data_IF_673869814990
#
_entry.id   IF_673869814990
#
_cell.length_a   1.000
_cell.length_b   1.000
_cell.length_c   1.000
_cell.angle_alpha   90.00
_cell.angle_beta   90.00
_cell.angle_gamma   90.00
#
_symmetry.space_group_name_H-M   'P 1'
#
loop_
_entity.id
_entity.type
_entity.pdbx_description
1 polymer ?
#
# COMPACT_ATOMS: atom_id res chain seq x y z
N UNK A 1 -21.90 -22.31 17.85
CA UNK A 1 -20.10 -22.30 18.07
C UNK A 1 -20.00 -21.92 16.98
N UNK A 2 -18.94 -21.17 16.85
CA UNK A 2 -18.10 -20.14 16.02
C UNK A 2 -18.06 -21.11 14.69
N UNK A 3 -17.98 -20.73 13.31
CA UNK A 3 -17.22 -21.87 12.68
C UNK A 3 -15.60 -22.22 12.52
N UNK A 4 -15.06 -22.81 12.02
CA UNK A 4 -13.63 -23.18 12.23
C UNK A 4 -12.82 -22.41 10.82
N UNK A 5 -11.85 -21.53 11.38
CA UNK A 5 -11.56 -20.72 10.41
C UNK A 5 -10.29 -21.53 9.64
N UNK A 6 -10.60 -21.74 8.04
CA UNK A 6 -9.88 -21.65 7.05
C UNK A 6 -8.81 -21.02 6.59
N UNK A 7 -7.27 -21.72 6.03
CA UNK A 7 -6.22 -20.63 5.92
C UNK A 7 -6.23 -21.35 4.17
N UNK A 8 -5.80 -21.02 3.26
CA UNK A 8 -5.09 -21.74 2.25
C UNK A 8 -3.91 -19.89 2.14
N UNK A 9 -2.47 -20.11 2.19
CA UNK A 9 -1.90 -19.15 1.95
C UNK A 9 -0.25 -19.62 0.88
N UNK A 10 0.01 -18.96 -0.01
CA UNK A 10 1.27 -18.93 -1.06
C UNK A 10 1.92 -18.02 -1.41
N UNK A 11 3.24 -17.49 -1.64
CA UNK A 11 3.99 -17.10 -2.27
C UNK A 11 4.39 -17.38 -3.44
N UNK A 12 4.47 -16.57 -4.41
CA UNK A 12 4.84 -16.89 -5.89
C UNK A 12 5.28 -15.58 -6.53
N UNK A 13 6.91 -16.29 -7.13
CA UNK A 13 7.79 -15.18 -7.61
C UNK A 13 6.82 -14.39 -9.07
N UNK A 14 6.62 -13.11 -9.32
CA UNK A 14 6.31 -12.25 -10.09
C UNK A 14 7.79 -11.86 -11.07
N UNK A 15 8.39 -11.44 -10.30
CA UNK A 15 9.74 -10.74 -11.43
C UNK A 15 10.10 -11.42 -12.61
N UNK A 16 9.89 -10.21 -13.27
CA UNK A 16 10.23 -10.23 -14.76
C UNK A 16 11.49 -10.32 -15.05
N UNK A 17 12.25 -10.32 -16.43
CA UNK A 17 13.21 -10.54 -17.08
C UNK A 17 13.92 -8.72 -16.88
N UNK A 18 15.45 -8.69 -17.19
CA UNK A 18 15.50 -7.01 -17.36
C UNK A 18 14.91 -6.83 -18.85
N UNK A 19 15.09 -5.18 -18.58
CA UNK A 19 14.81 -4.44 -20.14
C UNK A 19 13.40 -4.34 -20.21
N UNK A 20 13.36 -3.75 -18.53
CA UNK A 20 11.54 -3.14 -18.90
C UNK A 20 12.23 -1.51 -17.58
N UNK A 21 10.95 -0.78 -18.21
CA UNK A 21 11.42 0.69 -16.78
C UNK A 21 10.63 -0.06 -15.88
N UNK A 22 11.44 0.62 -14.61
CA UNK A 22 11.04 0.48 -13.37
C UNK A 22 10.10 1.86 -12.93
N UNK A 23 8.93 1.68 -12.03
CA UNK A 23 8.16 2.74 -12.20
C UNK A 23 8.49 3.49 -10.58
N UNK A 24 7.82 4.55 -10.04
CA UNK A 24 7.80 5.63 -9.11
C UNK A 24 8.64 6.56 -9.14
N UNK A 25 9.67 6.80 -10.22
CA UNK A 25 10.52 8.19 -10.14
C UNK A 25 10.69 8.33 -11.58
N UNK A 26 10.40 9.90 -11.48
CA UNK A 26 10.13 10.73 -12.88
C UNK A 26 11.74 10.88 -13.28
N UNK A 27 12.80 10.87 -12.44
CA UNK A 27 14.27 11.30 -12.31
C UNK A 27 14.79 9.85 -13.06
N UNK A 28 14.25 8.52 -12.62
CA UNK A 28 15.39 7.42 -13.60
C UNK A 28 15.37 7.44 -14.96
N UNK A 29 16.59 7.11 -15.10
CA UNK A 29 16.59 6.96 -16.68
C UNK A 29 17.35 5.71 -16.69
N UNK A 30 16.79 5.05 -17.64
CA UNK A 30 17.19 3.48 -18.11
C UNK A 30 16.05 2.40 -17.75
N UNK A 31 16.54 0.78 -17.67
CA UNK A 31 15.80 -0.01 -17.56
C UNK A 31 16.66 -0.98 -16.86
N UNK A 32 15.17 -1.88 -16.20
CA UNK A 32 15.94 -2.75 -15.50
C UNK A 32 17.38 -3.64 -16.11
N UNK A 33 18.31 -3.71 -14.90
CA UNK A 33 19.47 -4.64 -15.77
C UNK A 33 19.61 -6.40 -15.08
N UNK A 34 19.31 -6.27 -13.84
CA UNK A 34 19.11 -7.53 -13.49
C UNK A 34 18.33 -7.45 -11.96
N UNK A 35 18.22 -8.45 -11.03
CA UNK A 35 17.00 -8.34 -9.80
C UNK A 35 18.35 -8.49 -8.82
N UNK A 36 17.94 -7.65 -7.78
CA UNK A 36 18.56 -7.91 -6.87
C UNK A 36 17.49 -9.22 -5.41
N UNK A 37 16.79 -8.64 -5.45
CA UNK A 37 16.01 -9.68 -4.74
C UNK A 37 14.48 -9.80 -5.16
N UNK A 38 14.13 -11.19 -5.62
CA UNK A 38 12.76 -11.21 -6.32
C UNK A 38 11.27 -10.63 -5.74
N UNK A 39 10.43 -10.11 -6.63
CA UNK A 39 9.36 -9.59 -6.48
C UNK A 39 8.19 -10.53 -6.36
N UNK A 40 7.30 -10.57 -5.77
CA UNK A 40 6.89 -12.08 -5.25
C UNK A 40 5.15 -11.23 -5.15
N UNK A 41 4.22 -11.73 -5.64
CA UNK A 41 2.44 -11.99 -5.26
C UNK A 41 2.32 -12.93 -3.87
N UNK A 42 1.46 -12.31 -3.09
CA UNK A 42 1.75 -13.30 -1.45
C UNK A 42 0.21 -13.38 -1.59
N UNK A 43 -0.54 -14.11 -1.41
CA UNK A 43 -1.61 -15.15 -1.68
C UNK A 43 -2.54 -15.23 0.19
N UNK A 44 -3.31 -14.50 0.49
CA UNK A 44 -3.63 -15.36 1.37
C UNK A 44 -5.60 -15.30 1.16
N UNK A 45 -6.16 -16.68 1.56
CA UNK A 45 -7.65 -16.55 1.77
C UNK A 45 -7.88 -17.28 3.20
N UNK A 46 -8.69 -16.35 3.34
CA UNK A 46 -9.20 -16.88 5.21
C UNK A 46 -10.78 -17.48 4.41
N UNK A 47 -11.62 -18.50 5.62
CA UNK A 47 -12.84 -19.04 4.77
C UNK A 47 -13.05 -19.36 6.33
N UNK A 48 -14.33 -20.08 6.18
CA UNK A 48 -14.94 -21.06 6.96
C UNK A 48 -15.58 -21.73 6.05
N UNK A 49 -16.23 -23.06 6.53
CA UNK A 49 -16.90 -24.06 5.91
C UNK A 49 -18.28 -23.47 5.34
N UNK A 50 -18.86 -22.69 5.52
CA UNK A 50 -20.03 -22.26 5.04
C UNK A 50 -19.95 -20.99 4.79
N UNK A 51 -19.03 -20.42 4.57
CA UNK A 51 -18.22 -18.68 4.34
C UNK A 51 -17.42 -18.84 3.07
N UNK A 52 -17.00 -18.52 1.50
CA UNK A 52 -16.02 -18.20 0.72
C UNK A 52 -15.21 -17.41 1.95
N UNK A 53 -15.80 -16.33 2.11
CA UNK A 53 -14.83 -15.60 3.30
C UNK A 53 -13.27 -14.45 2.44
N UNK A 54 -12.69 -14.41 1.96
CA UNK A 54 -11.52 -13.30 1.84
C UNK A 54 -10.41 -13.64 1.25
N UNK A 55 -10.45 -13.11 0.01
CA UNK A 55 -8.78 -13.71 -0.42
C UNK A 55 -7.93 -11.92 -0.52
N UNK A 56 -6.90 -11.72 0.37
CA UNK A 56 -5.92 -10.79 -0.56
C UNK A 56 -4.73 -11.86 -1.47
N UNK A 57 -4.57 -10.96 -2.20
CA UNK A 57 -3.50 -10.58 -3.35
C UNK A 57 -2.57 -9.60 -3.20
N UNK A 58 -1.29 -9.70 -2.44
CA UNK A 58 -0.84 -8.31 -1.90
C UNK A 58 0.70 -8.80 -3.16
N UNK A 59 0.75 -7.49 -4.08
CA UNK A 59 2.13 -7.57 -4.97
C UNK A 59 2.94 -6.99 -4.81
N UNK A 60 4.57 -6.78 -5.02
CA UNK A 60 5.07 -6.30 -4.57
C UNK A 60 5.50 -5.48 -5.90
N UNK A 61 4.28 -4.30 -6.44
CA UNK A 61 4.44 -3.79 -7.43
C UNK A 61 4.30 -2.17 -6.76
N UNK A 62 4.25 -1.37 -7.67
CA UNK A 62 4.36 0.28 -7.61
C UNK A 62 2.51 0.21 -7.08
N UNK A 63 1.81 0.21 -7.88
CA UNK A 63 0.36 0.50 -7.59
C UNK A 63 -0.50 -0.80 -8.08
N UNK A 64 -1.76 -1.13 -7.93
CA UNK A 64 -2.52 -1.84 -8.70
C UNK A 64 -3.72 -0.97 -9.11
N UNK A 65 -4.00 -0.66 -10.40
CA UNK A 65 -5.05 0.46 -11.14
C UNK A 65 -6.31 -0.78 -11.31
N UNK A 66 -6.93 -0.04 -11.49
CA UNK A 66 -8.69 -0.49 -12.00
C UNK A 66 -8.80 -1.42 -12.53
N UNK A 67 -7.99 -1.34 -13.90
CA UNK A 67 -7.64 -2.77 -14.54
C UNK A 67 -6.96 -3.66 -14.21
N UNK A 68 -5.94 -3.47 -13.73
CA UNK A 68 -4.97 -4.88 -13.14
C UNK A 68 -5.63 -5.55 -11.84
N UNK A 69 -6.27 -4.75 -11.07
CA UNK A 69 -7.36 -5.21 -9.82
C UNK A 69 -8.42 -6.36 -10.73
N UNK A 70 -8.88 -5.41 -11.80
CA UNK A 70 -10.10 -6.90 -12.45
C UNK A 70 -9.34 -7.95 -13.11
N UNK A 71 -8.61 -8.00 -13.61
CA UNK A 71 -7.60 -9.12 -14.48
C UNK A 71 -7.29 -10.20 -13.40
N UNK A 72 -7.02 -9.91 -12.09
CA UNK A 72 -6.61 -10.21 -11.13
C UNK A 72 -7.69 -11.74 -10.32
N UNK A 73 -8.71 -10.26 -10.16
CA UNK A 73 -9.67 -10.15 -9.33
C UNK A 73 -10.54 -11.38 -9.95
N UNK A 74 -10.60 -11.13 -11.03
CA UNK A 74 -11.14 -12.18 -12.06
C UNK A 74 -10.87 -13.16 -12.45
N UNK A 75 -9.33 -13.58 -12.57
CA UNK A 75 -8.64 -14.76 -13.02
C UNK A 75 -8.90 -15.50 -11.64
N UNK A 76 -8.47 -15.19 -10.27
CA UNK A 76 -8.21 -15.89 -9.09
C UNK A 76 -9.59 -16.39 -8.30
N UNK A 77 -11.18 -15.68 -8.61
CA UNK A 77 -11.40 -15.88 -8.47
C UNK A 77 -12.33 -17.01 -9.26
N UNK A 78 -11.89 -17.23 -10.30
CA UNK A 78 -12.20 -18.48 -10.94
C UNK A 78 -11.54 -19.06 -10.79
N UNK A 79 -10.46 -18.99 -10.37
CA UNK A 79 -9.36 -20.38 -9.98
C UNK A 79 -9.77 -20.95 -8.92
N UNK A 80 -10.36 -19.94 -7.95
CA UNK A 80 -10.82 -20.68 -6.37
C UNK A 80 -11.84 -21.27 -6.08
N UNK A 81 -13.15 -20.99 -7.08
CA UNK A 81 -14.28 -20.56 -7.16
C UNK A 81 -15.29 -19.62 -6.01
N UNK A 82 -14.83 -18.55 -6.23
CA UNK A 82 -15.34 -17.58 -5.39
C UNK A 82 -15.92 -16.25 -6.10
N UNK A 83 -16.72 -15.45 -5.49
CA UNK A 83 -17.04 -14.44 -6.09
C UNK A 83 -15.90 -13.56 -6.69
N UNK A 84 -15.85 -12.57 -7.40
CA UNK A 84 -14.45 -11.62 -7.52
C UNK A 84 -14.47 -10.46 -6.72
N UNK A 85 -15.62 -10.06 -5.99
CA UNK A 85 -15.97 -9.30 -5.07
C UNK A 85 -15.55 -9.72 -3.74
N UNK A 86 -14.77 -10.44 -3.50
CA UNK A 86 -14.17 -10.80 -2.32
C UNK A 86 -12.85 -11.75 -2.69
N UNK A 87 -12.52 -10.66 -3.71
CA UNK A 87 -10.71 -10.85 -4.12
C UNK A 87 -10.54 -9.55 -3.89
N UNK A 88 -9.33 -9.09 -2.76
CA UNK A 88 -8.89 -7.32 -2.52
C UNK A 88 -7.16 -7.70 -3.49
N UNK A 89 -7.10 -7.06 -4.12
CA UNK A 89 -5.80 -6.77 -4.62
C UNK A 89 -4.82 -5.53 -4.00
N UNK A 90 -4.02 -5.68 -4.01
CA UNK A 90 -3.24 -4.57 -2.92
C UNK A 90 -1.57 -4.67 -3.33
N UNK A 91 -1.04 -3.68 -3.56
CA UNK A 91 0.29 -2.89 -4.13
C UNK A 91 1.37 -2.80 -2.57
N UNK A 92 2.31 -3.75 -2.43
CA UNK A 92 3.40 -2.95 -1.24
C UNK A 92 4.01 -1.66 -1.73
N UNK A 93 3.78 -0.85 -3.03
CA UNK A 93 4.26 0.41 -3.20
C UNK A 93 5.88 0.30 -3.70
N UNK A 94 6.25 -0.76 -4.02
CA UNK A 94 7.74 -0.85 -4.36
C UNK A 94 8.31 -0.04 -5.17
N UNK A 95 9.01 0.74 -5.51
CA UNK A 95 9.73 1.96 -6.45
C UNK A 95 10.76 1.08 -7.39
N UNK A 96 10.47 0.33 -7.21
CA UNK A 96 11.72 -0.96 -8.09
C UNK A 96 10.54 -2.00 -8.59
N UNK A 97 9.47 -2.20 -8.99
CA UNK A 97 8.57 -3.06 -9.79
C UNK A 97 8.61 -2.22 -10.95
N UNK A 98 8.49 -3.24 -12.16
CA UNK A 98 7.84 -2.61 -13.52
C UNK A 98 6.69 -1.59 -13.37
N UNK A 99 6.96 -0.59 -14.11
CA UNK A 99 6.46 0.14 -14.75
C UNK A 99 5.33 -0.44 -15.70
N UNK A 100 5.20 -1.18 -16.13
CA UNK A 100 4.49 -1.91 -17.30
C UNK A 100 3.18 -2.81 -16.77
N UNK A 101 3.35 -2.90 -15.47
CA UNK A 101 1.99 -3.57 -15.11
C UNK A 101 0.83 -2.92 -14.70
N UNK A 102 0.60 -1.39 -14.78
CA UNK A 102 -0.83 -0.87 -14.88
C UNK A 102 -0.33 0.12 -15.89
N UNK A 103 -1.52 1.30 -16.49
CA UNK A 103 -1.71 2.09 -17.52
C UNK A 103 -1.31 3.30 -16.69
N UNK A 104 -1.19 4.56 -17.37
CA UNK A 104 -1.30 5.49 -17.02
C UNK A 104 -1.80 5.99 -15.34
N UNK A 105 -0.91 6.09 -14.77
CA UNK A 105 -1.40 5.82 -13.16
C UNK A 105 -1.77 7.58 -12.75
N UNK A 106 -1.31 8.35 -13.29
CA UNK A 106 -1.59 10.23 -13.55
C UNK A 106 -1.33 10.60 -14.41
N UNK A 107 -2.22 11.78 -14.46
CA UNK A 107 -2.55 12.31 -16.16
C UNK A 107 -1.29 13.08 -16.72
N UNK A 108 -0.81 13.68 -15.47
CA UNK A 108 0.32 14.49 -15.77
C UNK A 108 1.69 13.50 -16.13
N UNK A 109 2.03 11.73 -15.91
CA UNK A 109 3.07 10.89 -16.29
C UNK A 109 2.51 10.29 -17.46
N UNK A 110 3.43 9.69 -18.28
CA UNK A 110 3.78 8.72 -18.89
C UNK A 110 3.32 7.36 -18.45
N UNK A 111 2.84 6.64 -19.27
CA UNK A 111 2.26 4.98 -18.45
C UNK A 111 1.43 4.26 -19.76
N UNK A 112 1.95 3.16 -19.83
CA UNK A 112 1.46 2.39 -20.68
C UNK A 112 1.37 1.16 -19.99
N UNK A 113 0.60 0.47 -20.11
CA UNK A 113 0.03 -1.31 -20.23
C UNK A 113 1.35 -2.30 -21.16
N UNK A 114 2.00 -3.39 -20.57
CA UNK A 114 2.34 -3.84 -21.01
C UNK A 114 1.73 -5.43 -20.93
N UNK A 115 0.75 -5.53 -21.85
CA UNK A 115 -0.25 -6.64 -21.92
C UNK A 115 0.15 -8.27 -21.46
N UNK A 116 1.99 -8.24 -22.09
CA UNK A 116 2.58 -9.53 -22.28
C UNK A 116 2.81 -9.92 -20.53
N UNK A 117 3.67 -8.18 -20.13
CA UNK A 117 4.30 -8.20 -18.47
C UNK A 117 2.96 -8.79 -17.36
N UNK A 118 1.81 -8.07 -18.11
CA UNK A 118 0.43 -8.02 -16.95
C UNK A 118 -0.22 -9.93 -17.16
N UNK A 119 -0.14 -10.27 -18.64
CA UNK A 119 -0.53 -11.51 -18.72
C UNK A 119 0.16 -12.93 -17.98
N UNK A 120 1.65 -12.78 -18.45
CA UNK A 120 2.74 -13.46 -17.40
C UNK A 120 2.47 -13.61 -16.17
N UNK A 121 2.15 -12.20 -15.63
CA UNK A 121 1.83 -12.16 -14.10
C UNK A 121 0.51 -12.45 -14.08
N UNK A 122 -0.60 -12.72 -14.58
CA UNK A 122 -2.02 -12.80 -14.16
C UNK A 122 -2.02 -14.96 -14.38
N UNK A 123 -1.06 -15.13 -15.29
CA UNK A 123 -0.57 -16.73 -15.30
C UNK A 123 -0.08 -17.03 -14.08
N UNK A 124 0.86 -16.50 -13.42
CA UNK A 124 1.70 -17.16 -12.31
C UNK A 124 0.66 -16.90 -11.25
N UNK A 125 0.24 -15.63 -10.70
CA UNK A 125 -0.92 -15.62 -9.87
C UNK A 125 -2.38 -16.70 -9.67
N UNK A 126 -2.61 -16.44 -10.95
CA UNK A 126 -3.81 -17.65 -11.02
C UNK A 126 -3.53 -19.45 -10.66
N UNK A 127 -2.16 -19.55 -11.56
CA UNK A 127 -1.78 -20.60 -11.08
C UNK A 127 -1.53 -20.95 -9.01
N UNK A 128 -1.05 -19.50 -8.82
CA UNK A 128 -1.06 -19.72 -7.22
C UNK A 128 -1.89 -20.25 -6.64
N UNK A 129 -3.41 -19.63 -7.50
CA UNK A 129 -5.07 -19.49 -6.43
C UNK A 129 -5.15 -20.89 -6.90
N UNK A 130 -4.79 -21.66 -7.83
CA UNK A 130 -5.31 -23.03 -8.49
C UNK A 130 -4.72 -24.17 -7.20
N UNK A 131 -3.69 -23.91 -6.58
CA UNK A 131 -3.20 -24.68 -5.65
C UNK A 131 -3.71 -23.90 -4.00
N UNK A 132 -4.31 -22.81 -3.83
CA UNK A 132 -4.82 -22.54 -2.85
C UNK A 132 -5.82 -23.59 -2.44
N UNK A 133 -6.98 -23.69 -3.38
CA UNK A 133 -8.31 -24.61 -3.28
C UNK A 133 -8.17 -25.85 -2.82
N UNK A 134 -6.78 -26.56 -3.18
CA UNK A 134 -6.72 -27.69 -2.57
C UNK A 134 -6.45 -27.69 -1.17
N UNK A 135 -5.32 -26.58 -0.85
CA UNK A 135 -4.71 -26.34 0.49
C UNK A 135 -5.15 -25.91 1.63
N UNK A 136 -6.84 -25.39 1.87
CA UNK A 136 -7.49 -25.03 2.96
C UNK A 136 -7.12 -26.03 4.15
N UNK A 137 -6.29 -25.42 5.38
CA UNK A 137 -6.59 -26.35 6.75
C UNK A 137 -7.01 -25.16 7.92
N UNK A 138 -7.54 -25.83 8.73
CA UNK A 138 -8.36 -25.41 10.05
C UNK A 138 -6.73 -24.47 10.57
N UNK A 139 -7.04 -23.50 10.95
CA UNK A 139 -6.24 -22.54 11.65
C UNK A 139 -7.28 -22.17 13.23
N UNK A 140 -6.16 -21.36 13.86
CA UNK A 140 -6.35 -20.16 14.91
C UNK A 140 -5.69 -19.06 14.45
N UNK A 141 -6.56 -18.38 14.77
CA UNK A 141 -5.50 -17.00 14.54
C UNK A 141 -5.63 -15.75 15.98
N UNK A 142 -4.84 -15.25 16.00
CA UNK A 142 -4.46 -14.41 17.29
C UNK A 142 -4.14 -12.72 16.60
N UNK A 143 -4.37 -11.64 17.09
CA UNK A 143 -4.62 -10.56 16.70
C UNK A 143 -2.95 -10.16 17.73
N UNK A 144 -1.89 -9.47 17.16
CA UNK A 144 -1.07 -8.81 17.65
C UNK A 144 -0.92 -7.50 17.48
N UNK A 145 -0.53 -6.29 18.38
CA UNK A 145 -0.28 -4.69 17.69
C UNK A 145 1.24 -4.28 18.24
N UNK A 146 2.02 -3.93 17.55
CA UNK A 146 2.92 -2.87 18.16
C UNK A 146 3.34 -1.66 17.64
N UNK A 147 4.54 -1.17 17.72
CA UNK A 147 4.89 0.32 16.90
C UNK A 147 6.44 -0.21 17.05
N UNK A 148 6.67 0.64 16.24
CA UNK A 148 8.23 1.34 15.83
C UNK A 148 8.27 2.20 14.97
N UNK A 149 9.52 2.85 15.42
CA UNK A 149 9.98 4.03 14.58
C UNK A 149 10.95 3.96 13.73
N UNK A 150 11.68 2.63 13.73
CA UNK A 150 13.04 2.42 12.93
C UNK A 150 12.96 2.59 11.21
N UNK A 151 11.72 2.80 11.03
CA UNK A 151 11.11 2.28 9.63
C UNK A 151 11.06 3.50 8.55
N UNK A 152 10.43 4.22 9.32
CA UNK A 152 9.60 5.43 8.76
C UNK A 152 9.19 6.67 9.50
N UNK A 153 8.80 7.72 8.91
CA UNK A 153 8.06 9.03 9.88
C UNK A 153 7.47 9.76 8.77
N UNK A 154 6.97 11.16 9.49
CA UNK A 154 6.57 11.89 8.19
C UNK A 154 7.84 12.51 7.36
N UNK A 155 7.39 12.61 6.12
CA UNK A 155 8.39 12.61 5.11
C UNK A 155 9.05 14.32 5.17
N UNK A 156 8.48 15.43 5.31
CA UNK A 156 8.66 16.25 5.48
C UNK A 156 8.60 17.16 6.35
N UNK A 157 8.56 16.64 7.90
CA UNK A 157 9.06 17.36 9.23
C UNK A 157 8.76 16.09 10.09
N UNK A 158 10.53 16.09 10.93
CA UNK A 158 10.25 14.90 11.79
C UNK A 158 9.29 14.50 12.89
N UNK A 159 8.21 16.06 13.43
CA UNK A 159 7.74 15.76 13.87
C UNK A 159 6.30 15.77 13.51
N UNK A 160 5.94 15.50 12.04
CA UNK A 160 4.68 15.64 11.66
C UNK A 160 4.19 14.21 11.85
N UNK A 161 2.94 14.26 11.70
CA UNK A 161 1.90 12.73 11.79
C UNK A 161 2.71 11.63 11.14
N UNK A 162 2.55 10.38 11.68
CA UNK A 162 2.49 9.49 11.34
C UNK A 162 2.51 8.07 12.02
N UNK A 163 2.03 7.10 11.58
CA UNK A 163 1.54 5.91 12.17
C UNK A 163 2.47 4.98 12.15
N UNK A 164 3.02 4.89 13.50
CA UNK A 164 4.03 3.76 14.24
C UNK A 164 3.87 2.50 13.89
N UNK A 165 2.83 2.43 14.03
CA UNK A 165 1.84 0.93 14.58
C UNK A 165 2.11 0.11 13.35
N UNK A 166 2.16 -1.27 14.28
CA UNK A 166 1.83 -2.80 13.10
C UNK A 166 0.63 -3.16 13.32
N UNK A 167 -0.13 -3.99 12.75
CA UNK A 167 -0.74 -4.81 13.01
C UNK A 167 -0.77 -6.03 12.59
N UNK A 168 -0.54 -7.05 13.34
CA UNK A 168 -0.62 -8.75 13.01
C UNK A 168 -1.21 -9.86 13.22
N UNK A 169 -1.93 -10.53 11.86
CA UNK A 169 -2.76 -11.54 12.08
C UNK A 169 -2.02 -12.95 12.25
N UNK A 170 -1.67 -13.41 13.26
CA UNK A 170 -1.05 -14.43 13.67
C UNK A 170 -2.03 -15.62 13.08
N UNK A 171 -1.91 -16.85 12.63
CA UNK A 171 -2.24 -18.19 12.13
C UNK A 171 -1.31 -19.01 12.28
N UNK A 172 -1.86 -19.82 13.45
CA UNK A 172 -1.48 -21.24 13.52
C UNK A 172 -1.89 -22.88 13.08
N UNK A 173 -1.61 -23.39 12.26
CA UNK A 173 -2.52 -24.72 12.77
C UNK A 173 -2.82 -25.30 14.30
N UNK A 174 -3.62 -26.47 13.98
CA UNK A 174 -4.21 -27.25 15.31
C UNK A 174 -2.84 -27.56 15.97
N UNK A 175 -2.26 -27.76 15.42
CA UNK A 175 -0.85 -28.59 15.75
C UNK A 175 0.03 -27.51 16.34
N UNK A 176 -0.63 -26.11 16.48
CA UNK A 176 0.61 -25.08 16.89
C UNK A 176 1.46 -24.68 15.96
N UNK A 177 2.10 -25.42 14.77
CA UNK A 177 2.96 -25.04 13.84
C UNK A 177 2.21 -23.54 13.18
N UNK A 178 2.92 -22.81 12.88
CA UNK A 178 2.67 -21.12 12.19
C UNK A 178 2.27 -21.91 10.99
N UNK A 179 1.08 -21.27 10.42
CA UNK A 179 0.75 -21.33 8.72
C UNK A 179 0.96 -20.40 8.11
N UNK A 180 0.44 -18.79 8.86
CA UNK A 180 0.75 -17.49 7.89
C UNK A 180 0.72 -16.84 8.52
N UNK A 181 0.76 -15.02 8.21
CA UNK A 181 1.30 -13.95 8.83
C UNK A 181 0.38 -12.60 7.92
N UNK A 182 -0.54 -11.86 8.02
CA UNK A 182 -0.93 -10.61 7.54
C UNK A 182 -0.61 -10.24 8.47
N UNK A 183 0.14 -9.28 7.89
CA UNK A 183 0.80 -7.44 8.83
C UNK A 183 0.73 -6.48 8.01
N UNK A 184 0.75 -5.16 8.48
CA UNK A 184 0.83 -3.85 7.59
C UNK A 184 1.92 -3.06 8.61
N UNK A 185 2.24 -2.24 7.75
CA UNK A 185 3.29 -1.03 8.44
C UNK A 185 2.55 -0.16 7.30
N UNK A 186 3.10 1.59 7.68
CA UNK A 186 2.85 2.71 6.87
C UNK A 186 4.09 3.63 6.41
N UNK A 187 4.62 3.04 5.40
CA UNK A 187 5.68 3.94 5.04
C UNK A 187 6.24 3.55 3.75
N UNK A 188 6.54 4.35 2.87
CA UNK A 188 6.88 4.50 1.19
C UNK A 188 8.37 3.31 1.68
N UNK A 189 7.81 2.40 0.55
CA UNK A 189 9.38 1.40 0.31
C UNK A 189 10.38 2.23 -0.74
N UNK A 190 10.46 3.43 -0.45
CA UNK A 190 11.59 4.13 -1.13
C UNK A 190 13.06 4.64 -0.67
N UNK A 191 13.70 3.34 -0.04
CA UNK A 191 15.23 3.32 0.37
C UNK A 191 15.96 3.22 -0.88
N UNK A 192 15.95 2.58 -2.39
CA UNK A 192 16.42 2.49 -3.07
C UNK A 192 15.87 4.12 -4.02
N UNK A 193 16.59 4.58 -4.58
CA UNK A 193 16.43 5.91 -4.99
C UNK A 193 16.01 5.55 -6.44
N UNK A 194 16.56 6.76 -7.19
CA UNK A 194 15.91 6.50 -9.18
C UNK A 194 17.16 6.11 -9.61
N UNK A 195 18.64 6.21 -9.37
CA UNK A 195 19.83 5.32 -9.69
C UNK A 195 19.50 3.77 -9.79
N UNK A 196 18.44 3.58 -8.68
CA UNK A 196 18.77 1.41 -8.63
C UNK A 196 17.74 1.31 -10.03
N UNK A 197 18.68 0.10 -10.72
CA UNK A 197 17.97 -0.31 -12.16
C UNK A 197 17.78 -2.20 -11.80
N UNK A 198 18.12 -2.24 -10.61
CA UNK A 198 17.42 -3.48 -10.09
C UNK A 198 16.13 -3.99 -9.86
N UNK A 199 15.64 -5.12 -9.84
CA UNK A 199 14.36 -5.57 -9.27
C UNK A 199 14.21 -5.27 -7.72
N UNK A 200 13.65 -5.21 -7.08
CA UNK A 200 13.36 -5.13 -5.78
C UNK A 200 12.14 -4.78 -5.10
N UNK A 201 11.65 -5.71 -3.81
CA UNK A 201 10.43 -5.35 -3.01
C UNK A 201 10.91 -4.39 -1.91
N UNK A 202 12.02 -4.00 -2.05
CA UNK A 202 12.79 -3.01 -1.00
C UNK A 202 12.21 -3.74 0.24
N UNK A 203 12.13 -2.35 1.72
CA UNK A 203 12.46 -3.15 3.18
C UNK A 203 11.24 -3.80 3.21
N UNK A 204 9.71 -3.98 2.36
CA UNK A 204 8.45 -4.96 2.58
C UNK A 204 9.31 -6.45 2.51
N UNK A 205 9.97 -6.11 1.36
CA UNK A 205 10.30 -7.23 1.02
C UNK A 205 11.34 -8.25 2.04
N UNK A 206 12.36 -7.67 2.16
CA UNK A 206 13.36 -7.69 3.15
C UNK A 206 12.77 -8.29 4.65
N UNK A 207 11.68 -7.75 5.09
CA UNK A 207 11.06 -7.92 6.13
C UNK A 207 10.35 -9.21 6.27
N UNK A 208 9.86 -9.71 4.80
CA UNK A 208 9.15 -10.90 4.89
C UNK A 208 10.38 -12.10 5.03
N UNK A 209 11.61 -11.90 4.32
CA UNK A 209 12.05 -12.54 4.41
C UNK A 209 13.23 -12.81 5.54
N UNK A 210 13.53 -11.90 6.40
CA UNK A 210 13.37 -11.88 7.89
C UNK A 210 12.61 -12.45 8.85
N UNK A 211 11.60 -12.44 8.75
CA UNK A 211 10.08 -12.89 9.53
C UNK A 211 10.31 -14.35 8.96
N UNK A 212 10.25 -15.19 7.97
CA UNK A 212 10.66 -16.45 7.87
C UNK A 212 11.78 -17.20 8.50
N UNK A 213 13.19 -16.27 8.50
CA UNK A 213 14.45 -16.52 9.35
C UNK A 213 13.99 -16.68 11.09
N UNK A 214 13.51 -16.13 11.27
CA UNK A 214 13.32 -15.37 12.62
C UNK A 214 12.42 -16.23 13.25
N UNK A 215 11.20 -16.51 13.16
CA UNK A 215 10.03 -17.64 13.27
C UNK A 215 9.51 -18.74 12.16
N UNK A 216 10.55 -19.18 11.05
CA UNK A 216 9.85 -20.15 10.38
C UNK A 216 8.97 -19.88 9.88
N UNK A 217 8.13 -18.76 9.12
CA UNK A 217 6.77 -18.71 8.86
C UNK A 217 6.98 -18.76 7.44
N UNK A 218 6.29 -19.65 6.89
CA UNK A 218 6.45 -20.15 5.45
C UNK A 218 5.62 -19.00 4.25
N UNK A 219 4.83 -18.08 4.81
CA UNK A 219 4.24 -17.22 4.21
C UNK A 219 3.84 -16.40 5.19
N UNK A 220 4.41 -14.88 4.65
CA UNK A 220 4.35 -13.21 5.55
C UNK A 220 3.48 -12.54 4.32
N UNK A 221 2.36 -12.42 4.63
CA UNK A 221 1.76 -11.14 3.23
C UNK A 221 1.66 -9.83 4.24
N UNK A 222 2.16 -8.98 3.18
CA UNK A 222 2.52 -7.42 3.78
C UNK A 222 0.82 -6.83 3.14
N UNK A 223 0.69 -5.67 3.92
CA UNK A 223 -0.29 -4.71 3.53
C UNK A 223 0.29 -3.21 3.77
N UNK A 224 0.35 -2.14 2.60
CA UNK A 224 0.61 -0.91 2.76
C UNK A 224 -0.23 -0.10 3.84
N UNK A 225 0.02 0.30 4.77
CA UNK A 225 -0.81 1.20 5.42
C UNK A 225 -1.05 2.95 4.97
N UNK A 226 -1.43 3.99 5.45
CA UNK A 226 -1.84 5.01 5.13
C UNK A 226 -0.35 5.50 5.35
N UNK A 227 0.53 6.12 3.75
CA UNK A 227 1.73 6.01 3.86
C UNK A 227 1.75 7.37 2.90
N UNK A 228 1.04 7.77 2.57
CA UNK A 228 0.87 9.18 1.62
C UNK A 228 2.25 10.33 1.79
N UNK A 229 2.28 10.53 2.87
CA UNK A 229 3.41 11.40 3.87
C UNK A 229 4.31 10.82 4.46
N UNK A 230 4.36 9.18 4.49
CA UNK A 230 5.17 8.93 5.55
C UNK A 230 6.34 8.19 4.68
N UNK A 231 7.79 8.01 4.95
CA UNK A 231 9.17 7.27 4.19
C UNK A 231 9.93 7.41 5.38
N UNK A 232 11.10 6.42 4.95
CA UNK A 232 12.74 6.37 5.90
C UNK A 232 13.36 7.87 5.41
N UNK A 233 12.84 9.06 4.73
CA UNK A 233 13.58 9.82 4.52
C UNK A 233 14.56 10.43 5.42
N UNK A 234 14.29 10.24 6.77
CA UNK A 234 14.34 11.02 7.82
C UNK A 234 15.11 9.50 8.89
N UNK A 235 15.22 8.66 8.83
CA UNK A 235 15.27 7.73 9.59
C UNK A 235 16.66 6.41 8.79
N UNK A 236 16.75 6.42 7.33
CA UNK A 236 17.44 5.51 6.86
C UNK A 236 18.86 5.69 7.05
N UNK A 237 20.05 5.23 6.73
CA UNK A 237 21.20 6.18 6.91
C UNK A 237 22.35 5.66 5.21
N UNK A 238 21.65 4.87 4.60
CA UNK A 238 21.74 4.88 3.18
C UNK A 238 20.55 4.72 2.17
N UNK A 239 20.92 4.62 0.79
CA UNK A 239 20.20 4.28 -0.09
C UNK A 239 20.56 2.92 -1.39
N UNK A 240 21.42 2.62 -0.21
CA UNK A 240 21.53 1.42 -0.94
C UNK A 240 20.77 -0.48 -0.22
N UNK A 241 21.10 -1.64 -0.97
CA UNK A 241 20.59 -3.09 -0.34
C UNK A 241 20.83 -3.37 0.86
N UNK A 242 21.94 -2.66 1.65
CA UNK A 242 22.64 -3.32 2.91
C UNK A 242 21.37 -2.22 3.94
N UNK A 243 20.94 -0.89 3.18
CA UNK A 243 19.66 -0.38 4.19
C UNK A 243 18.31 -0.73 4.07
N UNK A 244 18.07 -1.23 2.74
CA UNK A 244 16.92 -2.06 2.83
C UNK A 244 16.97 -3.38 3.31
N UNK A 245 18.16 -4.08 3.71
CA UNK A 245 18.10 -5.20 4.60
C UNK A 245 17.92 -4.66 5.84
N UNK A 246 18.47 -3.41 6.56
CA UNK A 246 18.60 -2.84 7.88
C UNK A 246 17.32 -2.62 8.42
N UNK A 247 16.55 -1.70 7.68
CA UNK A 247 14.91 -1.43 7.73
C UNK A 247 14.42 -2.27 7.49
N UNK A 248 14.07 -3.54 7.21
CA UNK A 248 13.23 -4.45 6.86
C UNK A 248 13.45 -5.76 7.73
N UNK A 249 14.55 -5.60 8.53
CA UNK A 249 15.02 -6.45 9.82
C UNK A 249 15.00 -5.91 10.89
N UNK A 250 14.77 -4.37 10.79
CA UNK A 250 13.91 -3.44 12.18
C UNK A 250 12.71 -3.90 12.33
N UNK A 251 11.36 -3.87 11.31
CA UNK A 251 10.57 -4.29 11.08
C UNK A 251 10.26 -5.83 11.73
N UNK A 252 10.86 -6.97 11.28
CA UNK A 252 10.79 -8.07 11.13
C UNK A 252 11.16 -8.36 12.84
N UNK A 253 12.27 -7.64 13.44
CA UNK A 253 12.63 -7.50 14.67
C UNK A 253 11.62 -7.14 15.58
N UNK A 254 11.02 -6.51 15.19
CA UNK A 254 9.74 -5.24 15.57
C UNK A 254 8.47 -6.50 16.28
N UNK A 255 7.91 -6.91 14.96
CA UNK A 255 7.38 -8.03 15.17
C UNK A 255 7.39 -9.26 16.00
N UNK A 256 8.37 -9.89 15.61
CA UNK A 256 8.88 -11.21 16.02
C UNK A 256 9.28 -10.89 17.74
N UNK A 257 9.47 -10.08 18.17
CA UNK A 257 9.39 -9.66 19.70
C UNK A 257 7.93 -9.91 20.24
N UNK A 258 6.98 -8.95 19.33
CA UNK A 258 5.87 -8.95 19.83
C UNK A 258 4.83 -10.00 19.46
N UNK A 259 5.28 -11.10 18.41
CA UNK A 259 4.90 -12.24 18.92
C UNK A 259 5.33 -13.44 19.66
N UNK A 260 6.50 -13.03 20.60
CA UNK A 260 6.81 -14.14 21.25
C UNK A 260 6.50 -13.40 22.84
N UNK A 261 6.11 -12.14 23.19
CA UNK A 261 5.68 -11.43 24.40
C UNK A 261 4.42 -11.45 24.76
N UNK A 262 3.46 -12.22 23.57
CA UNK A 262 2.09 -11.77 23.91
C UNK A 262 1.11 -13.13 25.00
N UNK A 263 0.02 -13.63 25.56
CA UNK A 263 -0.74 -13.72 25.64
C UNK A 263 -1.59 -13.10 24.74
N UNK A 264 -1.97 -12.93 23.51
CA UNK A 264 -3.03 -12.23 22.59
C UNK A 264 -4.11 -12.46 22.42
N UNK A 265 -5.10 -12.11 22.45
CA UNK A 265 -6.27 -12.73 23.05
C UNK A 265 -6.67 -13.71 20.97
N UNK A 266 -7.22 -14.63 21.33
CA UNK A 266 -8.16 -14.91 20.06
C UNK A 266 -8.75 -14.02 19.00
N UNK A 267 -8.21 -13.89 17.77
CA UNK A 267 -9.59 -13.56 16.96
C UNK A 267 -9.95 -14.81 16.62
N UNK A 268 -11.19 -14.16 17.09
CA UNK A 268 -12.63 -15.19 16.74
C UNK A 268 -13.96 -14.39 16.29
N UNK A 269 -14.44 -15.35 15.29
CA UNK A 269 -15.89 -14.43 14.72
C UNK A 269 -15.69 -14.52 13.45
N UNK A 270 -17.08 -14.30 12.79
CA UNK A 270 -17.31 -14.59 11.11
C UNK A 270 -16.31 -13.40 10.45
N UNK A 271 -15.61 -13.64 9.25
CA UNK A 271 -15.51 -12.90 8.31
C UNK A 271 -16.59 -12.35 7.59
N UNK A 272 -16.05 -11.22 7.60
CA UNK A 272 -16.98 -10.08 6.96
C UNK A 272 -16.53 -9.33 6.00
N UNK A 273 -16.97 -8.77 4.82
CA UNK A 273 -16.66 -8.47 3.89
C UNK A 273 -17.69 -7.10 3.65
N UNK A 274 -17.75 -5.85 3.31
CA UNK A 274 -18.71 -5.00 3.31
C UNK A 274 -17.78 -4.00 2.03
N UNK A 275 -18.47 -3.71 0.90
CA UNK A 275 -17.86 -2.44 -0.21
C UNK A 275 -19.18 -1.59 -0.07
N UNK A 276 -18.66 -0.17 -0.12
CA UNK A 276 -19.48 0.83 -0.67
C UNK A 276 -18.57 1.92 -1.16
N UNK A 277 -19.06 2.06 -2.87
CA UNK A 277 -18.27 2.76 -3.21
C UNK A 277 -18.83 4.72 -2.66
N UNK A 278 -17.46 5.82 -3.03
CA UNK A 278 -17.44 6.99 -2.60
C UNK A 278 -17.57 7.75 -3.85
N UNK A 279 -17.76 8.56 -4.48
CA UNK A 279 -17.83 9.54 -5.06
C UNK A 279 -17.18 10.94 -5.04
N UNK A 280 -16.13 10.91 -5.13
CA UNK A 280 -15.32 12.04 -4.78
C UNK A 280 -15.29 12.84 -5.99
N UNK A 281 -15.56 14.15 -6.04
CA UNK A 281 -15.51 15.37 -6.74
C UNK A 281 -13.49 15.20 -7.52
N UNK A 282 -13.35 15.53 -8.37
CA UNK A 282 -12.11 15.88 -9.29
C UNK A 282 -11.72 17.80 -8.90
N UNK A 283 -10.95 17.90 -8.27
CA UNK A 283 -10.83 19.81 -8.11
C UNK A 283 -10.61 20.19 -9.63
N UNK A 284 -10.67 21.41 -9.32
CA UNK A 284 -10.47 22.27 -10.42
C UNK A 284 -8.00 22.27 -10.39
N UNK A 285 -7.95 22.35 -11.34
CA UNK A 285 -6.68 22.66 -11.70
C UNK A 285 -6.51 24.27 -12.27
N UNK A 286 -5.51 24.54 -11.66
CA UNK A 286 -5.08 26.35 -11.98
C UNK A 286 -4.91 26.20 -13.72
N UNK A 287 -4.76 27.41 -14.53
CA UNK A 287 -5.05 27.05 -16.07
C UNK A 287 -3.51 27.19 -16.15
N UNK A 288 -3.11 26.32 -17.39
CA UNK A 288 -1.26 26.01 -17.96
C UNK A 288 -0.47 27.02 -17.66
N UNK A 289 -0.96 28.37 -18.09
CA UNK A 289 -0.03 29.80 -17.72
C UNK A 289 0.81 29.76 -16.06
N UNK A 290 -0.71 30.02 -15.36
CA UNK A 290 -1.03 29.68 -13.93
C UNK A 290 0.37 28.51 -13.09
N UNK A 291 -0.06 27.28 -13.93
CA UNK A 291 0.90 26.36 -13.48
C UNK A 291 2.33 26.75 -14.06
N UNK A 292 2.19 26.69 -15.17
CA UNK A 292 3.93 26.90 -15.46
C UNK A 292 4.70 27.92 -14.98
N UNK A 293 4.11 29.36 -14.22
CA UNK A 293 4.33 30.30 -13.42
C UNK A 293 4.54 29.96 -12.21
N UNK A 294 3.73 28.94 -11.66
CA UNK A 294 4.30 28.26 -10.40
C UNK A 294 5.70 27.32 -10.28
N UNK A 295 5.81 26.74 -11.25
CA UNK A 295 6.65 25.87 -11.52
C UNK A 295 7.79 26.51 -11.39
N UNK A 296 7.95 27.82 -12.23
CA UNK A 296 9.08 28.29 -12.75
C UNK A 296 9.33 29.57 -10.77
N UNK A 297 8.72 29.48 -10.47
CA UNK A 297 8.56 30.09 -9.03
C UNK A 297 9.26 29.32 -8.81
N UNK A 298 8.76 27.96 -7.88
CA UNK A 298 9.61 27.07 -7.14
C UNK A 298 10.69 26.42 -7.90
N UNK A 299 11.00 26.56 -8.97
CA UNK A 299 12.47 26.17 -9.63
C UNK A 299 13.59 27.21 -9.54
N UNK A 300 13.49 28.58 -9.20
CA UNK A 300 14.23 29.22 -8.59
C UNK A 300 14.31 29.78 -7.16
N UNK A 301 13.23 29.45 -6.61
CA UNK A 301 13.59 28.69 -4.87
C UNK A 301 14.48 27.75 -5.05
N UNK A 302 14.24 26.75 -5.43
CA UNK A 302 15.22 25.38 -5.68
C UNK A 302 16.71 25.53 -6.25
N UNK A 303 16.94 26.24 -7.39
CA UNK A 303 18.08 26.82 -7.30
C UNK A 303 18.99 27.70 -6.36
N UNK A 304 17.92 28.60 -5.67
CA UNK A 304 18.41 29.26 -4.66
C UNK A 304 18.82 28.95 -3.73
N UNK A 305 18.08 27.85 -2.62
CA UNK A 305 18.46 26.93 -1.71
C UNK A 305 20.17 26.35 -2.48
N UNK A 306 19.74 25.55 -3.32
CA UNK A 306 20.97 24.89 -3.67
C UNK A 306 21.87 25.40 -3.85
N UNK A 307 22.51 27.01 -4.53
CA UNK A 307 23.49 27.87 -4.18
C UNK A 307 23.75 28.12 -2.95
N UNK A 308 23.26 28.04 -2.16
CA UNK A 308 23.15 28.64 -0.73
C UNK A 308 23.72 27.79 0.33
N UNK A 309 23.28 25.85 -0.23
CA UNK A 309 23.35 25.05 1.29
C UNK A 309 24.29 24.14 1.05
N UNK A 310 24.49 23.72 -0.97
CA UNK A 310 24.79 22.50 -1.51
C UNK A 310 23.68 20.94 -1.43
N UNK A 311 24.08 20.51 -2.38
CA UNK A 311 22.69 19.58 -2.84
C UNK A 311 22.11 18.47 -1.55
N UNK A 312 23.17 18.21 -0.67
CA UNK A 312 22.55 17.30 0.29
C UNK A 312 21.77 17.79 1.69
N UNK A 313 22.04 19.40 1.50
CA UNK A 313 21.42 19.81 2.66
C UNK A 313 19.50 19.68 2.39
N UNK A 314 18.66 19.95 3.95
CA UNK A 314 17.51 19.50 3.72
C UNK A 314 16.09 20.58 3.43
N UNK A 315 16.88 21.98 3.47
CA UNK A 315 16.13 23.08 2.67
C UNK A 315 16.11 22.61 1.07
N UNK A 316 17.03 22.30 0.62
CA UNK A 316 17.04 22.35 -1.30
C UNK A 316 16.11 21.01 -1.70
N UNK A 317 16.38 19.52 -0.50
CA UNK A 317 15.36 18.94 -0.59
C UNK A 317 14.32 19.35 -0.93
N UNK A 318 13.97 20.00 0.47
CA UNK A 318 12.34 20.43 0.34
C UNK A 318 11.84 21.31 -0.68
N UNK A 319 12.49 21.92 -1.24
CA UNK A 319 12.31 23.24 -2.55
C UNK A 319 12.80 22.02 -3.55
N UNK A 320 13.14 21.06 -3.64
CA UNK A 320 13.00 20.37 -4.95
C UNK A 320 11.99 19.71 -5.18
N UNK A 321 11.65 19.21 -4.34
CA UNK A 321 10.45 18.59 -4.43
C UNK A 321 9.11 19.33 -4.57
N UNK A 322 8.95 20.53 -3.66
CA UNK A 322 7.99 21.72 -4.20
C UNK A 322 8.18 21.99 -5.86
N UNK A 323 9.38 21.83 -6.36
CA UNK A 323 9.45 21.99 -7.37
C UNK A 323 9.05 20.92 -8.99
N UNK A 324 9.35 19.75 -8.09
CA UNK A 324 8.75 18.40 -8.70
C UNK A 324 6.87 18.57 -8.67
N UNK A 325 6.37 19.00 -7.69
CA UNK A 325 5.47 19.00 -7.40
C UNK A 325 4.43 19.81 -8.55
N UNK A 326 4.94 21.03 -8.38
CA UNK A 326 4.44 22.26 -8.96
C UNK A 326 4.62 22.06 -11.29
N UNK A 327 5.81 20.94 -11.11
CA UNK A 327 6.23 20.21 -12.66
C UNK A 327 4.59 19.57 -13.01
N UNK A 328 4.93 18.79 -12.06
CA UNK A 328 3.66 17.89 -12.42
C UNK A 328 2.65 17.97 -12.17
N UNK A 329 2.16 19.59 -11.65
CA UNK A 329 0.81 20.43 -11.73
C UNK A 329 0.88 20.45 -13.00
N UNK A 330 2.00 21.33 -13.93
CA UNK A 330 1.94 22.16 -15.24
C UNK A 330 1.49 20.73 -15.92
N UNK A 331 2.14 19.61 -16.12
CA UNK A 331 1.97 18.49 -16.55
C UNK A 331 0.63 17.94 -16.64
N UNK A 332 -0.35 18.08 -15.91
CA UNK A 332 -1.76 17.82 -15.35
C UNK A 332 -2.57 19.09 -16.42
N UNK A 333 -1.97 20.16 -16.25
CA UNK A 333 -2.72 21.43 -16.64
C UNK A 333 -2.85 21.11 -18.16
N UNK A 334 -1.71 20.77 -18.73
CA UNK A 334 -1.22 20.64 -20.41
C UNK A 334 -2.22 19.24 -21.02
N UNK A 335 -2.48 18.40 -20.28
CA UNK A 335 -3.40 16.85 -20.47
C UNK A 335 -5.03 17.39 -20.73
N UNK A 336 -5.38 16.67 -21.34
CA UNK A 336 -7.06 16.19 -21.05
C UNK A 336 -6.94 15.41 -19.64
N UNK A 337 -7.82 15.76 -18.70
CA UNK A 337 -8.31 15.19 -16.95
C UNK A 337 -9.69 15.08 -17.09
N UNK A 338 -9.57 13.63 -16.35
CA UNK A 338 -10.63 13.40 -15.68
C UNK A 338 -12.20 14.20 -15.35
N UNK A 339 -12.81 14.39 -15.64
CA UNK A 339 -14.00 15.36 -15.06
C UNK A 339 -15.16 14.78 -14.19
N UNK A 340 -15.72 15.53 -13.46
CA UNK A 340 -16.82 14.69 -12.79
C UNK A 340 -16.23 14.80 -11.33
N UNK A 341 -16.71 12.96 -10.98
CA UNK A 341 -16.32 12.57 -9.60
C UNK A 341 -15.86 10.93 -10.26
N UNK A 342 -14.87 10.83 -9.24
CA UNK A 342 -13.96 9.39 -9.38
C UNK A 342 -14.82 8.63 -8.68
N UNK A 343 -15.12 7.36 -9.14
CA UNK A 343 -15.80 6.34 -8.25
C UNK A 343 -14.39 5.60 -7.42
N UNK A 344 -14.33 5.69 -6.29
CA UNK A 344 -13.62 5.25 -5.21
C UNK A 344 -14.04 3.96 -4.53
N UNK A 345 -13.45 2.83 -4.61
CA UNK A 345 -13.92 1.57 -3.90
C UNK A 345 -13.11 1.73 -2.41
N UNK A 346 -14.30 1.56 -1.72
CA UNK A 346 -13.89 1.47 -0.42
C UNK A 346 -14.47 0.03 0.42
N UNK A 347 -13.58 -0.79 0.82
CA UNK A 347 -13.50 -2.20 1.28
C UNK A 347 -13.57 -2.21 2.71
N UNK A 348 -13.86 -2.77 3.58
CA UNK A 348 -14.12 -2.95 5.06
C UNK A 348 -13.77 -4.89 5.18
N UNK A 349 -12.73 -4.73 5.51
CA UNK A 349 -13.02 -6.69 6.25
C UNK A 349 -13.14 -6.74 7.70
N UNK A 350 -13.56 -7.63 8.23
CA UNK A 350 -13.54 -7.67 9.78
C UNK A 350 -13.29 -9.49 9.71
N UNK A 351 -12.66 -9.58 11.08
CA UNK A 351 -12.43 -10.74 11.39
C UNK A 351 -12.87 -10.62 13.53
N UNK A 352 -13.96 -10.81 13.73
CA UNK A 352 -13.99 -10.46 15.36
C UNK A 352 -14.09 -9.04 15.47
N UNK A 353 -13.29 -8.57 16.52
CA UNK A 353 -12.65 -7.25 16.50
C UNK A 353 -11.71 -6.50 15.77
N UNK A 354 -11.36 -6.98 14.53
CA UNK A 354 -10.47 -6.44 13.71
C UNK A 354 -11.25 -6.18 12.58
N UNK A 355 -11.18 -5.14 12.30
CA UNK A 355 -11.05 -4.98 10.67
C UNK A 355 -9.96 -3.86 9.87
N UNK A 356 -10.26 -4.27 8.70
CA UNK A 356 -8.98 -3.58 7.85
C UNK A 356 -10.08 -3.11 6.55
N UNK A 357 -9.56 -1.50 6.53
CA UNK A 357 -10.50 -0.73 5.80
C UNK A 357 -9.28 -0.28 4.48
N UNK A 358 -9.99 -1.01 3.20
CA UNK A 358 -9.35 -0.62 2.32
C UNK A 358 -9.70 0.72 1.35
N UNK A 359 -8.61 0.89 1.17
CA UNK A 359 -8.78 2.23 -0.15
C UNK A 359 -8.01 2.51 -1.78
N UNK A 360 -8.08 3.04 -2.51
CA UNK A 360 -6.90 3.20 -3.51
C UNK A 360 -5.98 4.21 -3.27
N UNK A 361 -6.01 5.19 -2.29
CA UNK A 361 -5.06 6.12 -2.07
C UNK A 361 -4.02 6.04 -1.68
N UNK A 362 -3.03 6.45 -1.94
CA UNK A 362 -1.79 7.44 -1.28
C UNK A 362 -2.22 8.41 -0.11
N UNK A 363 -2.70 7.35 1.16
CA UNK A 363 -3.42 8.19 1.85
C UNK A 363 -2.74 9.00 3.18
N UNK A 364 -2.70 10.33 3.17
CA UNK A 364 -1.96 10.70 4.49
C UNK A 364 -2.39 10.19 6.00
N UNK A 365 -0.93 10.11 6.27
CA UNK A 365 -0.95 9.18 7.85
C UNK A 365 -1.90 10.12 8.85
N UNK A 366 -2.05 11.37 8.88
CA UNK A 366 -3.24 12.30 9.82
C UNK A 366 -4.61 11.65 9.35
N UNK A 367 -5.17 10.77 8.41
CA UNK A 367 -6.19 11.02 7.70
C UNK A 367 -7.08 9.32 8.14
N UNK A 368 -5.38 8.39 8.21
CA UNK A 368 -5.40 6.98 8.65
C UNK A 368 -5.91 6.59 10.03
N UNK A 369 -4.61 7.82 11.09
CA UNK A 369 -5.07 7.91 12.29
C UNK A 369 -6.41 8.33 12.92
N UNK A 370 -6.93 9.03 12.02
CA UNK A 370 -8.37 9.91 12.41
C UNK A 370 -9.05 8.58 12.61
N UNK A 371 -9.35 7.54 11.10
CA UNK A 371 -10.38 6.84 10.81
C UNK A 371 -10.24 5.62 11.91
N UNK A 372 -8.53 5.39 12.67
CA UNK A 372 -8.45 4.01 13.47
C UNK A 372 -8.92 4.97 14.82
N UNK A 373 -9.22 6.34 15.11
CA UNK A 373 -8.86 6.35 16.39
C UNK A 373 -10.77 6.99 16.46
N UNK A 374 -11.37 7.22 15.65
CA UNK A 374 -12.59 7.55 15.81
C UNK A 374 -13.56 5.76 14.90
N UNK A 375 -13.01 4.80 14.36
CA UNK A 375 -13.39 3.71 14.34
C UNK A 375 -14.36 3.01 15.71
N UNK A 376 -15.14 2.09 15.84
CA UNK A 376 -16.40 1.52 16.29
C UNK A 376 -15.21 0.32 16.70
N UNK A 377 -14.29 -0.73 15.46
CA UNK A 377 -13.58 -1.74 16.00
C UNK A 377 -12.33 -1.32 17.12
N UNK A 378 -12.04 -2.16 18.22
CA UNK A 378 -11.10 -2.23 18.69
C UNK A 378 -9.69 -2.08 18.35
N UNK A 379 -9.73 -2.60 16.42
CA UNK A 379 -8.87 -2.82 15.86
C UNK A 379 -8.74 -2.16 14.89
N UNK A 380 -8.27 -1.31 14.25
CA UNK A 380 -8.63 -0.94 12.97
C UNK A 380 -7.60 -0.69 12.38
N UNK A 381 -7.19 -1.28 11.36
CA UNK A 381 -5.92 -0.86 9.93
C UNK A 381 -6.61 -0.20 9.08
N UNK A 382 -6.08 0.79 8.80
CA UNK A 382 -6.11 1.36 7.16
C UNK A 382 -5.05 1.39 6.00
N UNK A 383 -6.03 0.33 5.45
CA UNK A 383 -4.58 -0.10 3.81
C UNK A 383 -5.20 1.08 2.77
N UNK A 384 -3.80 1.38 2.49
CA UNK A 384 -3.76 1.92 1.02
C UNK A 384 -3.83 1.23 -0.30
N UNK A 385 -3.65 1.62 -1.64
CA UNK A 385 -2.82 1.20 -2.49
C UNK A 385 -3.85 -0.32 -2.57
N UNK A 386 -4.89 -0.20 -2.74
CA UNK A 386 -5.85 -1.38 -2.72
C UNK A 386 -7.25 -1.03 -3.62
N UNK A 387 -7.25 -2.36 -4.80
CA UNK A 387 -8.26 -2.42 -5.45
C UNK A 387 -8.37 -1.42 -6.44
N UNK A 388 -7.59 -0.66 -6.72
CA UNK A 388 -7.52 1.16 -7.39
C UNK A 388 -6.08 1.39 -7.02
N UNK A 389 -5.91 3.09 -8.04
CA UNK A 389 -5.16 3.45 -7.75
C UNK A 389 -5.61 4.93 -8.31
N UNK A 390 -5.85 5.83 -6.73
CA UNK A 390 -6.35 7.26 -6.96
C UNK A 390 -5.17 8.60 -6.77
N UNK A 391 -4.05 7.65 -7.16
CA UNK A 391 -3.08 8.70 -6.45
C UNK A 391 -3.35 9.35 -5.08
N UNK A 392 -2.12 10.55 -4.75
CA UNK A 392 -2.65 10.94 -3.09
C UNK A 392 -3.47 11.66 -2.45
N UNK A 393 -4.05 11.55 -1.49
CA UNK A 393 -5.23 12.18 -0.71
C UNK A 393 -4.46 13.01 0.44
N UNK A 394 -3.89 13.99 0.29
CA UNK A 394 -3.93 14.69 1.30
C UNK A 394 -4.07 15.17 2.25
N UNK A 395 -4.29 15.65 3.56
CA UNK A 395 -5.35 16.35 4.62
C UNK A 395 -5.23 18.01 4.45
N UNK A 396 -5.85 18.67 4.97
CA UNK A 396 -6.35 20.10 4.78
C UNK A 396 -4.90 20.65 4.83
N UNK A 397 -4.43 20.43 5.67
CA UNK A 397 -3.24 20.61 6.14
C UNK A 397 -2.02 20.74 4.92
N UNK A 398 -2.36 19.68 4.46
CA UNK A 398 -0.82 19.22 3.59
C UNK A 398 -1.30 20.35 1.95
N UNK A 399 -2.84 20.71 1.92
CA UNK A 399 -2.60 21.44 0.80
C UNK A 399 -2.57 22.25 1.50
N UNK A 400 -3.29 23.47 2.78
CA UNK A 400 -2.19 24.75 3.09
C UNK A 400 -0.70 24.91 2.59
N UNK A 401 0.01 24.16 3.64
CA UNK A 401 1.52 23.76 3.46
C UNK A 401 1.94 23.75 1.94
N UNK A 402 1.40 23.41 0.81
CA UNK A 402 2.14 23.46 -0.59
C UNK A 402 2.94 22.10 -0.74
N UNK A 403 2.04 21.23 0.17
CA UNK A 403 3.39 19.78 -0.09
C UNK A 403 3.45 19.28 -1.27
N UNK A 404 4.20 18.38 -1.97
CA UNK A 404 4.17 17.64 -3.54
C UNK A 404 3.11 17.46 -4.00
N UNK A 405 2.40 16.61 -2.34
CA UNK A 405 0.97 15.64 -2.85
C UNK A 405 -0.18 16.28 -3.19
N UNK A 406 -0.05 17.74 -2.51
CA UNK A 406 -1.15 18.75 -2.89
C UNK A 406 -1.28 19.34 -4.07
N UNK A 407 -0.09 19.24 -4.74
CA UNK A 407 0.02 19.50 -6.31
C UNK A 407 -0.20 18.53 -7.43
N UNK A 408 -0.08 17.05 -6.72
CA UNK A 408 -0.24 16.20 -8.25
C UNK A 408 -1.09 15.07 -7.51
N UNK A 409 -2.36 15.55 -6.23
CA UNK A 409 -3.75 14.73 -6.24
C UNK A 409 -4.36 15.87 -7.21
N UNK A 410 -5.40 14.41 -7.49
CA UNK A 410 -6.64 14.64 -8.16
C UNK A 410 -7.62 15.32 -7.71
N UNK A 411 -7.61 15.83 -5.75
CA UNK A 411 -8.64 15.68 -5.35
C UNK A 411 -8.73 17.87 -4.41
N UNK A 412 -9.50 18.40 -4.08
CA UNK A 412 -9.55 18.77 -3.41
C UNK A 412 -9.47 18.98 -1.96
N UNK A 413 -9.15 20.41 -1.11
CA UNK A 413 -8.99 20.19 0.56
C UNK A 413 -9.21 19.46 1.15
N UNK A 414 -11.01 19.23 0.62
CA UNK A 414 -11.95 19.04 1.70
C UNK A 414 -11.74 17.29 1.55
N UNK A 415 -11.71 16.74 0.30
CA UNK A 415 -11.88 15.65 -0.33
C UNK A 415 -11.09 14.08 1.38
N UNK A 416 -10.54 14.19 1.75
CA UNK A 416 -9.96 14.01 2.56
C UNK A 416 -10.95 13.45 3.98
N UNK A 417 -11.15 14.91 4.35
CA UNK A 417 -12.48 14.63 5.41
C UNK A 417 -13.99 14.04 4.65
N UNK A 418 -13.96 14.18 3.65
CA UNK A 418 -15.19 13.04 2.89
C UNK A 418 -14.83 12.12 3.04
N UNK A 419 -14.13 11.42 2.98
CA UNK A 419 -13.47 9.92 2.84
C UNK A 419 -13.66 9.50 4.06
N UNK A 420 -12.71 9.88 4.99
CA UNK A 420 -13.25 9.77 6.35
C UNK A 420 -14.39 9.59 6.73
N UNK A 421 -15.31 10.37 6.73
CA UNK A 421 -16.48 10.18 7.64
C UNK A 421 -17.44 8.85 6.57
N UNK A 422 -17.16 9.16 4.93
CA UNK A 422 -17.47 7.53 4.68
C UNK A 422 -17.08 6.29 4.75
N UNK A 423 -15.77 6.64 5.22
CA UNK A 423 -14.94 5.33 5.84
C UNK A 423 -15.77 4.55 7.15
N UNK A 424 -15.92 5.95 8.00
CA UNK A 424 -16.43 5.52 9.26
C UNK A 424 -17.89 5.26 9.71
N UNK A 425 -18.62 5.79 8.44
CA UNK A 425 -20.27 5.41 8.20
C UNK A 425 -19.84 4.17 7.85
N UNK A 426 -19.35 3.61 6.97
CA UNK A 426 -18.92 1.85 6.74
C UNK A 426 -18.54 1.25 7.68
N UNK A 427 -17.73 1.59 8.36
CA UNK A 427 -17.16 0.78 9.38
C UNK A 427 -18.83 0.80 10.77
N UNK A 428 -19.39 1.90 11.15
CA UNK A 428 -20.15 1.62 11.74
C UNK A 428 -21.74 0.97 11.15
N UNK A 429 -21.79 0.99 10.02
CA UNK A 429 -22.76 -0.10 9.40
C UNK A 429 -21.93 -1.73 9.53
N UNK A 430 -20.95 -1.89 9.20
CA UNK A 430 -20.26 -2.94 9.56
C UNK A 430 -20.74 -3.75 10.72
N UNK A 431 -20.04 -3.03 12.24
CA UNK A 431 -20.36 -3.25 13.14
C UNK A 431 -21.22 -3.28 13.62
N UNK A 432 -22.65 -3.03 13.40
CA UNK A 432 -24.20 -2.85 13.57
C UNK A 432 -24.45 -4.52 12.67
N UNK A 433 -24.08 -5.14 11.73
CA UNK A 433 -23.92 -6.38 11.30
C UNK A 433 -23.35 -7.47 11.98
N UNK A 434 -21.80 -7.31 12.84
CA UNK A 434 -21.26 -7.82 13.52
C UNK A 434 -21.90 -8.31 14.76
N UNK A 435 -22.27 -7.38 15.13
CA UNK A 435 -23.24 -6.91 16.84
C UNK A 435 -24.74 -7.81 16.94
N UNK A 436 -24.94 -7.92 15.40
CA UNK A 436 -26.76 -8.80 15.55
C UNK A 436 -26.52 -10.33 15.98
N UNK A 437 -25.46 -10.81 15.90
CA UNK A 437 -25.70 -12.13 15.82
C UNK A 437 -24.77 -12.78 17.08
#
# INVERSE_FOLDING_TARGET
>A
MTAALLLAAQDVRITPGPGHPLGGYLARNGVATGTHDDLEASLIWLSTEDDPGVLWVALDALAVDAGLTRTLADAVAAAVGIDPARVLVCASHTHSGPEGWTGQLHPGLPGQRDAGLVGRMAETVTGAALRLRAGRGRVRARWHAGSTEAVGGNRYRPDGPHDTSFGVLELRRDDGSPAALLFDYASHPTVLGPDNLSWSADWPGATRRELAALIGQPVAVFLQGAAGDASSRFVRRGRDHAEVRALGGHLATSIARTLAAASSPAATGPIRLSRSPLHLPYRDVPSLEDSQELRQSAEREWQHELARHGEDHPAVRIAQTRYEGCAMLAAMAATDRPKGCAEVPVTVVSLGEIAWLHTPFELFASLGLRIRRESPFRHTRVIGYSDGYLGYLPDADGHRDGVYESYVTLFGPDAGDVLVEHCLTLLRAHDVMRSRE
#
